data_IF_340411588589
#
_entry.id   IF_340411588589
#
_cell.length_a   1.000
_cell.length_b   1.000
_cell.length_c   1.000
_cell.angle_alpha   90.00
_cell.angle_beta   90.00
_cell.angle_gamma   90.00
#
_symmetry.space_group_name_H-M   'P 1'
#
loop_
_entity.id
_entity.type
_entity.pdbx_description
1 polymer ?
#
# COMPACT_ATOMS: atom_id res chain seq x y z
N UNK A 1 13.84 14.24 16.08
CA UNK A 1 14.58 14.30 14.86
C UNK A 1 14.25 13.03 13.75
N UNK A 2 14.63 12.26 14.34
CA UNK A 2 14.16 10.79 13.37
C UNK A 2 13.04 11.08 12.23
N UNK A 3 11.80 11.46 13.04
CA UNK A 3 10.70 10.72 12.25
C UNK A 3 10.50 11.94 11.16
N UNK A 4 10.92 13.24 11.77
CA UNK A 4 10.79 14.02 10.56
C UNK A 4 11.83 13.78 9.86
N UNK A 5 13.28 13.51 10.14
CA UNK A 5 14.08 12.90 9.09
C UNK A 5 13.62 12.14 8.09
N UNK A 6 12.80 10.67 8.65
CA UNK A 6 11.68 9.68 8.12
C UNK A 6 10.90 10.27 7.05
N UNK A 7 10.24 11.28 7.25
CA UNK A 7 9.01 11.92 6.29
C UNK A 7 9.66 12.59 5.57
N UNK A 8 10.76 13.00 5.74
CA UNK A 8 11.38 13.78 4.27
C UNK A 8 12.07 13.22 3.61
N UNK A 9 12.42 12.29 3.77
CA UNK A 9 13.58 11.25 3.19
C UNK A 9 13.00 10.04 2.26
N UNK A 10 12.11 9.73 2.84
CA UNK A 10 11.08 8.66 2.55
C UNK A 10 10.86 8.95 0.74
N UNK A 11 11.24 7.70 -0.50
CA UNK A 11 10.87 7.84 -1.93
C UNK A 11 10.13 6.73 -1.86
N UNK A 12 9.36 6.98 -3.09
CA UNK A 12 8.55 5.88 -3.45
C UNK A 12 9.66 4.89 -4.34
N UNK A 13 9.44 3.57 -4.31
CA UNK A 13 10.67 2.83 -5.02
C UNK A 13 9.66 2.21 -6.39
N UNK A 14 10.66 2.12 -7.27
CA UNK A 14 10.03 1.17 -8.97
C UNK A 14 11.04 0.14 -9.15
N UNK A 15 11.76 -0.12 -8.39
CA UNK A 15 12.72 -1.17 -8.60
C UNK A 15 13.72 -1.86 -7.36
N UNK A 16 12.92 -3.42 -7.00
CA UNK A 16 12.95 -3.78 -6.24
C UNK A 16 14.23 -5.48 -6.34
N UNK A 17 14.88 -5.71 -5.45
CA UNK A 17 15.55 -7.06 -5.50
C UNK A 17 14.83 -7.65 -4.64
N UNK A 18 15.27 -9.00 -5.42
CA UNK A 18 14.28 -10.31 -5.27
C UNK A 18 14.09 -10.81 -3.76
N UNK A 19 14.78 -10.22 -2.94
CA UNK A 19 14.86 -10.79 -1.48
C UNK A 19 13.84 -10.35 -1.10
N UNK A 20 12.93 -11.36 -0.19
CA UNK A 20 12.19 -11.34 0.94
C UNK A 20 12.66 -10.99 1.75
N UNK A 21 11.56 -9.67 2.37
CA UNK A 21 12.06 -9.07 3.70
C UNK A 21 11.70 -10.29 5.07
N UNK A 22 12.40 -9.83 6.41
CA UNK A 22 12.24 -10.61 7.21
C UNK A 22 10.78 -10.63 7.71
N UNK A 23 9.87 -11.44 7.92
CA UNK A 23 8.32 -11.63 7.95
C UNK A 23 7.96 -10.51 9.62
N UNK A 24 9.38 -10.42 10.84
CA UNK A 24 9.19 -9.32 11.47
C UNK A 24 9.13 -8.20 11.20
N UNK A 25 9.65 -7.88 10.32
CA UNK A 25 10.00 -6.44 9.66
C UNK A 25 8.61 -6.38 9.07
N UNK A 26 7.78 -7.32 8.43
CA UNK A 26 6.82 -6.73 7.73
C UNK A 26 5.63 -6.63 8.90
N UNK A 27 5.74 -7.52 9.71
CA UNK A 27 4.66 -7.52 11.38
C UNK A 27 4.87 -6.32 11.60
N UNK A 28 5.90 -5.64 11.82
CA UNK A 28 6.26 -4.18 12.69
C UNK A 28 5.44 -3.00 11.40
N UNK A 29 6.11 -3.23 10.02
CA UNK A 29 5.25 -2.29 9.04
C UNK A 29 3.45 -2.00 9.23
N UNK A 30 2.80 -3.50 9.23
CA UNK A 30 1.50 -3.90 9.46
C UNK A 30 1.04 -3.10 10.47
N UNK A 31 1.68 -3.59 11.74
CA UNK A 31 1.43 -3.08 13.63
C UNK A 31 1.21 -1.74 12.90
N UNK A 32 2.25 -0.77 12.90
CA UNK A 32 2.73 0.58 12.51
C UNK A 32 1.65 1.41 11.76
N UNK A 33 1.03 0.47 10.38
CA UNK A 33 -0.21 0.51 9.78
C UNK A 33 -1.45 0.81 10.40
N UNK A 34 -1.62 0.15 11.68
CA UNK A 34 -3.01 -0.37 12.73
C UNK A 34 -3.31 1.00 13.64
N UNK A 35 -1.85 1.91 13.87
CA UNK A 35 -1.82 3.16 14.59
C UNK A 35 -2.24 4.34 13.55
N UNK A 36 -2.81 4.29 13.02
CA UNK A 36 -3.14 5.68 12.21
C UNK A 36 -4.53 5.74 12.85
N UNK A 37 -4.54 7.07 12.56
CA UNK A 37 -5.68 7.66 13.12
C UNK A 37 -6.78 7.17 12.39
N UNK A 38 -8.22 7.35 12.97
CA UNK A 38 -9.14 6.96 12.30
C UNK A 38 -10.74 7.79 13.30
N UNK A 39 -11.24 8.31 12.43
CA UNK A 39 -12.83 8.96 12.66
C UNK A 39 -13.43 7.99 13.78
N UNK A 40 -13.66 8.92 14.78
CA UNK A 40 -13.97 8.05 16.33
C UNK A 40 -13.54 6.76 16.56
N UNK A 41 -12.38 6.23 16.23
CA UNK A 41 -11.22 5.42 16.51
C UNK A 41 -12.07 4.04 16.06
N UNK A 42 -12.96 3.94 14.90
CA UNK A 42 -13.16 2.98 14.03
C UNK A 42 -12.85 1.71 13.63
N UNK A 43 -11.29 2.40 13.11
CA UNK A 43 -10.33 1.40 12.39
C UNK A 43 -11.44 0.79 11.18
N UNK A 44 -11.81 1.28 10.25
CA UNK A 44 -12.61 0.09 9.64
C UNK A 44 -12.08 -0.55 8.41
N UNK A 45 -10.50 -0.49 8.43
CA UNK A 45 -9.82 -1.01 7.15
C UNK A 45 -9.57 -2.28 7.53
N UNK A 46 -9.04 -3.50 7.04
CA UNK A 46 -8.11 -4.60 6.62
C UNK A 46 -6.93 -4.51 6.28
N UNK A 47 -5.93 -5.11 6.30
CA UNK A 47 -4.78 -4.97 5.69
C UNK A 47 -4.60 -6.45 5.76
N UNK A 48 -4.33 -6.87 4.28
CA UNK A 48 -3.64 -7.60 3.33
C UNK A 48 -2.29 -8.10 3.11
N UNK A 49 -1.54 -8.79 3.67
CA UNK A 49 -0.48 -9.08 3.15
C UNK A 49 -0.22 -10.20 2.11
N UNK A 50 0.04 -9.94 1.25
CA UNK A 50 0.29 -10.63 0.14
C UNK A 50 1.76 -11.66 -0.68
N UNK A 51 2.37 -12.51 -0.48
CA UNK A 51 3.49 -12.64 -0.86
C UNK A 51 3.31 -14.32 -1.77
N UNK A 52 1.96 -14.66 -1.44
CA UNK A 52 1.63 -15.68 -2.40
C UNK A 52 1.89 -15.50 -4.55
N UNK A 53 3.18 -16.01 -4.99
CA UNK A 53 3.44 -15.90 -6.16
C UNK A 53 1.60 -16.43 -7.14
N UNK A 54 0.62 -17.30 -6.79
CA UNK A 54 -0.18 -17.37 -7.40
C UNK A 54 -1.24 -16.11 -7.46
N UNK A 55 -1.05 -15.56 -6.69
CA UNK A 55 -2.28 -14.46 -6.03
C UNK A 55 -1.71 -13.26 -6.54
N UNK A 56 -0.45 -12.89 -6.54
CA UNK A 56 0.29 -11.90 -6.59
C UNK A 56 0.13 -11.48 -8.53
N UNK A 57 0.08 -12.28 -9.51
CA UNK A 57 0.27 -12.31 -10.37
C UNK A 57 -1.66 -12.61 -10.85
N UNK A 58 -2.38 -13.29 -10.37
CA UNK A 58 -3.64 -12.81 -10.52
C UNK A 58 -3.80 -11.09 -10.63
N UNK A 59 -3.43 -10.97 -9.18
CA UNK A 59 -3.52 -9.00 -9.08
C UNK A 59 -2.67 -8.52 -9.92
N UNK A 60 -1.36 -8.54 -10.60
CA UNK A 60 -0.83 -7.98 -11.46
C UNK A 60 -1.44 -7.70 -12.94
N UNK A 61 -2.08 -8.49 -13.48
CA UNK A 61 -2.94 -9.27 -14.40
C UNK A 61 -4.27 -7.94 -14.64
N UNK A 62 -4.90 -8.44 -13.11
CA UNK A 62 -6.12 -7.66 -13.16
C UNK A 62 -5.91 -5.88 -12.87
N UNK A 63 -4.68 -5.47 -12.02
CA UNK A 63 -4.55 -4.17 -12.17
C UNK A 63 -3.65 -3.59 -12.69
N UNK A 64 -2.87 -4.66 -14.34
CA UNK A 64 -2.97 -3.49 -15.31
C UNK A 64 -3.73 -3.55 -16.33
N UNK A 65 -4.91 -4.15 -15.90
CA UNK A 65 -6.36 -4.41 -17.09
C UNK A 65 -6.91 -2.95 -16.76
N UNK A 66 -6.61 -1.96 -16.20
CA UNK A 66 -6.70 -0.71 -15.97
C UNK A 66 -5.70 0.47 -16.62
N UNK A 67 -4.77 -0.01 -16.72
CA UNK A 67 -3.87 1.01 -17.32
C UNK A 67 -3.72 0.78 -18.85
N UNK A 68 -3.51 2.23 -19.29
CA UNK A 68 -4.01 2.97 -20.67
C UNK A 68 -2.62 2.23 -21.14
N UNK A 69 -1.26 2.20 -20.68
CA UNK A 69 -0.36 1.77 -21.38
C UNK A 69 0.14 0.35 -21.04
N UNK A 70 0.92 -0.33 -22.61
CA UNK A 70 1.23 -1.52 -22.24
C UNK A 70 2.23 -2.05 -20.98
N UNK A 71 1.83 -2.11 -19.36
CA UNK A 71 2.60 -2.17 -18.31
C UNK A 71 2.84 -3.68 -17.73
N UNK A 72 3.98 -3.75 -18.18
CA UNK A 72 4.20 -5.57 -18.33
C UNK A 72 4.06 -5.98 -16.22
N UNK A 73 4.60 -5.41 -15.57
CA UNK A 73 4.38 -5.34 -14.04
C UNK A 73 3.89 -3.84 -12.81
N UNK A 74 2.93 -3.81 -12.48
CA UNK A 74 2.76 -2.60 -12.21
C UNK A 74 3.35 -2.49 -10.75
N UNK A 75 3.76 -3.43 -10.09
CA UNK A 75 4.44 -3.48 -8.95
C UNK A 75 6.11 -3.59 -8.81
N UNK A 76 6.49 -3.39 -9.73
CA UNK A 76 7.89 -3.02 -10.42
C UNK A 76 8.69 -4.46 -10.00
N UNK A 77 8.34 -5.83 -9.65
CA UNK A 77 9.00 -6.74 -9.05
C UNK A 77 9.24 -7.06 -7.75
N UNK A 78 8.27 -6.13 -6.66
CA UNK A 78 8.17 -6.21 -5.44
C UNK A 78 7.67 -7.66 -5.40
N UNK A 79 9.22 -7.93 -4.21
CA UNK A 79 8.32 -9.66 -3.67
C UNK A 79 7.40 -9.33 -2.60
N UNK A 80 6.71 -8.59 -1.66
CA UNK A 80 5.31 -8.27 -0.76
C UNK A 80 4.62 -7.34 -1.52
N UNK A 81 3.13 -7.71 -1.43
CA UNK A 81 2.34 -6.50 -1.62
C UNK A 81 1.25 -6.47 -0.50
N UNK A 82 1.26 -5.14 -0.17
CA UNK A 82 0.35 -5.23 1.19
C UNK A 82 -0.91 -4.18 0.48
N UNK A 83 -1.85 -5.08 1.06
CA UNK A 83 -3.22 -4.70 0.79
C UNK A 83 -4.31 -3.98 1.43
N UNK A 84 -4.82 -2.69 1.33
CA UNK A 84 -5.97 -1.85 2.46
C UNK A 84 -7.10 -1.48 1.29
N UNK A 85 -7.88 -2.47 2.49
CA UNK A 85 -9.41 -2.54 2.04
C UNK A 85 -9.85 -1.90 3.17
N UNK A 86 -10.99 -0.92 3.00
CA UNK A 86 -11.73 -0.37 4.04
C UNK A 86 -13.63 -0.57 3.94
N UNK A 87 -14.13 -0.63 4.96
CA UNK A 87 -16.04 -0.93 4.85
C UNK A 87 -16.05 0.26 4.58
N UNK A 88 -16.95 0.20 3.66
CA UNK A 88 -17.44 1.00 2.57
C UNK A 88 -18.84 1.86 2.96
N UNK A 89 -19.26 0.98 4.33
CA UNK A 89 -20.60 2.09 5.10
C UNK A 89 -20.23 2.82 5.98
N UNK A 90 -18.39 2.95 6.36
CA UNK A 90 -18.04 4.27 7.11
C UNK A 90 -18.12 5.08 6.39
N UNK A 91 -18.54 6.34 6.50
CA UNK A 91 -17.78 7.45 5.66
C UNK A 91 -16.65 7.78 5.83
N UNK A 92 -15.56 7.70 6.44
CA UNK A 92 -14.40 7.87 6.87
C UNK A 92 -13.86 7.36 5.75
N UNK A 93 -13.99 5.72 5.21
CA UNK A 93 -13.30 4.35 4.83
C UNK A 93 -11.71 4.94 4.32
N UNK A 94 -12.24 5.81 3.43
CA UNK A 94 -11.00 5.94 2.11
C UNK A 94 -10.20 6.96 2.85
N UNK A 95 -10.36 8.08 3.71
CA UNK A 95 -9.78 8.67 4.59
C UNK A 95 -8.55 8.00 5.82
N UNK A 96 -9.24 7.57 6.34
CA UNK A 96 -9.13 6.60 7.01
C UNK A 96 -7.41 5.10 6.69
N UNK A 97 -7.98 4.57 5.63
CA UNK A 97 -7.28 3.54 4.98
C UNK A 97 -6.31 3.96 4.16
N UNK A 98 -6.25 5.55 3.64
CA UNK A 98 -5.16 5.68 3.05
C UNK A 98 -4.15 6.52 4.32
N UNK A 99 -4.81 6.95 5.17
CA UNK A 99 -3.67 6.84 6.75
C UNK A 99 -2.46 5.78 6.99
N UNK A 100 -3.52 4.78 7.06
CA UNK A 100 -2.62 3.25 6.91
C UNK A 100 -1.81 2.74 5.83
N UNK A 101 -1.93 3.25 5.02
CA UNK A 101 -1.07 3.63 4.22
C UNK A 101 0.54 4.23 3.53
N UNK A 102 -0.44 5.18 4.35
CA UNK A 102 0.72 5.98 4.87
C UNK A 102 1.47 5.97 5.89
N UNK A 103 1.51 5.38 6.95
CA UNK A 103 2.09 5.22 8.12
C UNK A 103 2.95 3.90 7.47
N UNK A 104 2.55 2.85 7.05
CA UNK A 104 3.15 1.43 6.70
C UNK A 104 3.99 2.05 5.71
N UNK A 105 4.27 3.01 4.52
CA UNK A 105 4.97 3.09 3.62
C UNK A 105 6.25 4.17 4.52
N UNK A 106 6.05 5.09 5.97
CA UNK A 106 6.75 5.66 6.76
C UNK A 106 7.66 4.61 7.43
N UNK A 107 6.80 3.59 8.20
CA UNK A 107 7.29 2.71 8.82
C UNK A 107 8.38 2.01 7.89
N UNK A 108 8.09 0.86 6.53
CA UNK A 108 8.93 0.75 5.79
C UNK A 108 10.28 1.55 5.68
N UNK A 109 10.25 2.78 5.40
CA UNK A 109 11.29 3.08 4.72
C UNK A 109 12.05 3.17 6.61
N UNK A 110 11.69 3.64 7.58
CA UNK A 110 12.73 3.64 8.90
C UNK A 110 13.17 2.38 9.21
N UNK A 111 12.59 1.08 8.95
CA UNK A 111 13.22 0.38 8.90
C UNK A 111 13.98 -0.23 7.92
N UNK A 112 14.65 0.47 6.81
CA UNK A 112 15.18 0.25 5.78
C UNK A 112 14.66 -0.40 4.76
N UNK A 113 13.65 -0.73 4.51
CA UNK A 113 13.06 -1.29 3.35
C UNK A 113 12.30 -0.17 2.34
N UNK A 114 11.83 -0.41 1.10
CA UNK A 114 11.69 0.66 0.07
C UNK A 114 9.53 0.01 0.15
N UNK A 115 9.02 1.37 -0.40
CA UNK A 115 7.63 1.03 -0.73
C UNK A 115 7.20 2.35 -1.87
N UNK A 116 6.38 1.29 -2.55
CA UNK A 116 5.77 2.31 -3.29
C UNK A 116 3.88 2.28 -3.28
N UNK A 117 3.04 3.40 -3.51
CA UNK A 117 1.50 3.32 -3.60
C UNK A 117 1.55 2.40 -4.86
N UNK A 118 0.58 1.65 -4.93
CA UNK A 118 0.25 0.99 -6.48
C UNK A 118 -1.58 1.74 -6.54
N UNK A 119 -1.79 2.13 -7.36
CA UNK A 119 -3.29 2.27 -7.43
C UNK A 119 -4.02 1.24 -7.98
N UNK A 120 -5.57 1.81 -8.45
CA UNK A 120 -6.36 0.87 -9.28
C UNK A 120 -6.74 -0.66 -8.07
N UNK A 121 -6.48 -0.35 -6.58
CA UNK A 121 -7.28 -1.24 -5.65
C UNK A 121 -8.60 -0.93 -5.94
N UNK A 122 -9.13 0.24 -6.13
CA UNK A 122 -10.80 0.65 -5.72
C UNK A 122 -11.17 0.13 -7.30
N UNK A 123 -10.79 -0.34 -8.16
CA UNK A 123 -11.56 -0.14 -9.41
C UNK A 123 -11.53 -2.09 -9.48
N UNK A 124 -10.11 -2.67 -8.90
CA UNK A 124 -10.52 -4.12 -8.87
C UNK A 124 -11.28 -4.58 -7.39
N UNK A 125 -11.44 -3.81 -6.59
CA UNK A 125 -12.22 -4.30 -5.77
C UNK A 125 -13.78 -3.88 -5.52
N UNK A 126 -14.38 -3.18 -6.62
CA UNK A 126 -15.93 -2.86 -6.96
C UNK A 126 -16.04 -4.12 -7.88
N UNK A 127 -15.11 -4.89 -8.45
CA UNK A 127 -15.37 -5.99 -8.96
C UNK A 127 -16.18 -7.11 -8.46
N UNK A 128 -16.75 -7.96 -8.78
CA UNK A 128 -17.53 -9.12 -7.62
C UNK A 128 -16.95 -10.16 -7.72
N UNK A 129 -16.09 -10.45 -8.47
CA UNK A 129 -14.52 -11.55 -8.42
C UNK A 129 -13.77 -10.88 -7.10
N UNK A 130 -13.54 -10.33 -7.10
CA UNK A 130 -12.49 -10.04 -5.77
C UNK A 130 -12.73 -9.42 -5.11
N UNK A 131 -14.61 -9.00 -4.65
CA UNK A 131 -15.22 -8.96 -3.54
C UNK A 131 -15.57 -10.92 -2.98
N UNK A 132 -15.50 -12.04 -3.77
CA UNK A 132 -15.28 -13.39 -3.86
C UNK A 132 -14.43 -13.57 -3.13
N UNK A 133 -13.11 -12.88 -3.52
CA UNK A 133 -11.84 -13.23 -3.24
C UNK A 133 -11.76 -12.85 -1.64
N UNK A 134 -12.31 -11.77 -1.28
CA UNK A 134 -12.10 -11.55 0.26
C UNK A 134 -12.96 -12.12 1.38
N UNK A 135 -14.29 -12.93 0.50
CA UNK A 135 -15.17 -13.79 1.44
C UNK A 135 -13.77 -15.16 1.35
N UNK A 136 -13.44 -15.21 0.05
CA UNK A 136 -12.39 -16.68 0.34
C UNK A 136 -11.45 -16.52 1.48
N UNK A 137 -11.20 -15.40 1.82
CA UNK A 137 -9.90 -15.10 2.47
C UNK A 137 -10.16 -14.81 3.87
N UNK A 138 -11.58 -14.95 4.51
CA UNK A 138 -12.14 -14.73 5.81
C UNK A 138 -12.69 -12.97 6.01
N UNK A 139 -12.57 -12.53 4.77
CA UNK A 139 -13.64 -10.85 5.19
C UNK A 139 -14.63 -11.29 4.43
N UNK A 140 -15.79 -11.18 5.74
CA UNK A 140 -16.81 -10.67 5.29
C UNK A 140 -17.09 -9.47 5.25
N UNK A 141 -18.39 -8.87 4.43
CA UNK A 141 -18.73 -7.19 4.56
C UNK A 141 -18.35 -6.89 3.04
N UNK A 142 -19.00 -5.50 3.02
CA UNK A 142 -18.78 -5.06 1.36
C UNK A 142 -17.60 -4.03 2.06
N UNK A 143 -16.26 -4.17 1.20
CA UNK A 143 -14.77 -3.41 1.63
C UNK A 143 -14.52 -2.89 -0.14
N UNK A 144 -14.47 -2.10 0.37
CA UNK A 144 -13.89 -0.49 -1.00
C UNK A 144 -11.93 -1.17 -1.00
N UNK A 145 -11.62 -1.24 -1.84
CA UNK A 145 -9.92 -1.27 -2.40
C UNK A 145 -9.45 0.03 -1.75
N UNK A 146 -8.38 0.03 -1.09
CA UNK A 146 -7.78 1.70 -1.05
C UNK A 146 -7.01 1.85 -1.51
N UNK A 147 -5.75 1.23 -1.62
CA UNK A 147 -4.60 1.26 -2.31
C UNK A 147 -3.72 -0.44 -1.81
N UNK A 148 -3.03 -0.53 -2.86
CA UNK A 148 -1.56 -1.42 -2.53
C UNK A 148 -0.32 -1.07 -2.16
N UNK A 149 0.80 -1.36 -1.25
CA UNK A 149 2.09 -1.42 -1.41
C UNK A 149 2.78 -2.05 -1.79
N UNK A 150 3.70 -1.88 -2.90
CA UNK A 150 4.87 -2.30 -3.41
C UNK A 150 5.86 -2.54 -2.06
N UNK A 151 6.38 -3.86 -1.59
CA UNK A 151 7.16 -3.73 -0.48
C UNK A 151 8.39 -4.33 -0.75
N UNK A 152 9.76 -4.10 -0.27
CA UNK A 152 10.74 -4.48 -0.67
C UNK A 152 12.02 -4.09 0.02
N UNK A 153 13.24 -4.63 -0.68
CA UNK A 153 14.35 -3.74 -1.01
C UNK A 153 14.84 -3.46 -1.96
N UNK A 154 15.30 -1.78 -2.02
CA UNK A 154 15.56 -1.09 -3.31
C UNK A 154 16.64 -1.90 -3.89
N UNK A 155 16.48 -1.64 -5.22
CA UNK A 155 17.68 -2.13 -5.97
C UNK A 155 18.27 -0.93 -6.66
N UNK A 156 19.11 -0.53 -6.27
CA UNK A 156 19.71 1.12 -6.33
C UNK A 156 19.12 2.10 -6.34
N UNK A 157 19.66 3.33 -6.84
CA UNK A 157 19.04 5.04 -5.76
C UNK A 157 17.83 5.56 -6.34
N UNK A 158 16.88 6.10 -5.42
CA UNK A 158 16.07 6.66 -6.28
C UNK A 158 16.38 7.48 -7.25
N UNK A 159 15.20 7.81 -8.04
CA UNK A 159 15.27 8.93 -8.87
C UNK A 159 15.48 10.55 -8.23
N UNK A 160 15.97 11.49 -8.42
CA UNK A 160 16.23 12.58 -8.05
C UNK A 160 14.77 12.97 -7.58
N UNK A 161 14.82 13.70 -6.23
CA UNK A 161 13.40 14.17 -5.90
C UNK A 161 13.16 15.60 -6.83
N UNK A 162 12.15 15.80 -6.96
CA UNK A 162 11.17 16.95 -7.46
C UNK A 162 11.40 18.00 -6.64
N UNK A 163 11.46 19.02 -6.94
CA UNK A 163 11.17 20.60 -5.83
C UNK A 163 10.00 20.38 -5.04
N UNK A 164 9.88 20.79 -4.24
CA UNK A 164 8.07 21.01 -3.42
C UNK A 164 7.49 22.12 -4.39
N UNK A 165 6.17 22.18 -4.66
CA UNK A 165 5.40 23.17 -5.12
C UNK A 165 5.34 24.41 -3.82
N UNK A 166 5.07 25.09 -4.28
CA UNK A 166 4.72 26.38 -2.90
C UNK A 166 3.23 26.08 -2.99
N UNK A 167 2.59 25.66 -1.88
CA UNK A 167 1.62 24.81 -1.83
C UNK A 167 0.59 25.34 0.21
N UNK A 168 1.55 26.30 0.66
CA UNK A 168 1.00 26.84 2.08
C UNK A 168 0.62 28.30 1.93
N UNK A 169 -0.38 28.56 2.15
CA UNK A 169 -0.97 29.85 2.68
C UNK A 169 -1.04 29.99 4.13
N UNK A 170 -0.46 30.83 4.41
CA UNK A 170 -0.43 31.56 6.40
C UNK A 170 -1.60 33.04 6.17
N UNK A 171 -2.39 32.83 7.08
CA UNK A 171 -4.06 33.53 7.43
C UNK A 171 -3.69 34.07 8.64
#
# INVERSE_FOLDING_TARGET
>A
EAVVNAILTRRSCRNYLPQFPEESLIDQIVEAGTYAASGKSKQPWRIIVIRDAATQARIRQANASFLKADVADPFYGAPVYLLVVSERENPNHVYDGTLVLGNMMLCAHALGLASCWINRAREMFDQPEWQAWLREIGLEGDFEGIGFLALGYAAGDPSPRKPRRECVVKV
#
